data_IF_358817072412
#
_entry.id   IF_358817072412
#
_cell.length_a   1.000
_cell.length_b   1.000
_cell.length_c   1.000
_cell.angle_alpha   90.00
_cell.angle_beta   90.00
_cell.angle_gamma   90.00
#
_symmetry.space_group_name_H-M   'P 1'
#
loop_
_entity.id
_entity.type
_entity.pdbx_description
1 polymer ?
#
# COMPACT_ATOMS: atom_id res chain seq x y z
N UNK A 1 -14.86 -3.42 11.27
CA UNK A 1 -15.69 -4.52 10.54
C UNK A 1 -14.03 -4.74 9.68
N UNK A 2 -13.69 -6.31 9.96
CA UNK A 2 -12.20 -6.59 9.20
C UNK A 2 -12.99 -7.25 8.25
N UNK A 3 -11.93 -7.30 7.22
CA UNK A 3 -12.39 -8.07 5.56
C UNK A 3 -11.27 -9.11 5.92
N UNK A 4 -12.33 -10.49 6.70
CA UNK A 4 -11.50 -11.57 6.55
C UNK A 4 -12.29 -12.83 6.04
N UNK A 5 -13.17 -12.77 5.08
CA UNK A 5 -14.75 -13.62 5.06
C UNK A 5 -14.51 -14.73 4.13
N UNK A 6 -12.88 -14.44 3.85
CA UNK A 6 -12.64 -15.72 2.71
C UNK A 6 -11.27 -16.86 2.95
N UNK A 7 -11.72 -16.94 4.29
CA UNK A 7 -10.08 -18.11 4.71
C UNK A 7 -11.10 -19.11 4.46
N UNK A 8 -11.04 -20.25 3.81
CA UNK A 8 -11.90 -21.41 3.58
C UNK A 8 -11.61 -22.53 4.89
N UNK A 9 -10.66 -22.31 5.50
CA UNK A 9 -10.52 -22.93 7.19
C UNK A 9 -11.77 -22.30 8.01
N UNK A 10 -11.83 -21.28 7.68
CA UNK A 10 -12.73 -20.18 8.74
C UNK A 10 -14.27 -20.61 8.34
N UNK A 11 -14.34 -21.07 7.26
CA UNK A 11 -15.74 -21.17 6.97
C UNK A 11 -16.22 -23.12 7.52
N UNK A 12 -14.99 -23.88 7.38
CA UNK A 12 -14.74 -25.12 7.71
C UNK A 12 -15.32 -24.90 9.28
N UNK A 13 -14.82 -24.37 9.90
CA UNK A 13 -14.94 -24.09 11.68
C UNK A 13 -16.06 -23.49 11.79
N UNK A 14 -16.64 -22.74 11.19
CA UNK A 14 -17.52 -22.41 11.45
C UNK A 14 -18.70 -22.99 11.07
N UNK A 15 -18.74 -24.02 10.19
CA UNK A 15 -19.81 -24.64 9.62
C UNK A 15 -20.22 -26.25 10.69
N UNK A 16 -18.92 -26.16 11.62
CA UNK A 16 -18.91 -27.43 12.62
C UNK A 16 -19.50 -26.95 14.03
N UNK A 17 -19.66 -25.77 14.28
CA UNK A 17 -20.28 -24.84 15.09
C UNK A 17 -21.59 -24.24 15.04
N UNK A 18 -22.66 -24.59 15.87
CA UNK A 18 -23.91 -24.13 15.92
C UNK A 18 -24.12 -22.44 15.96
N UNK A 19 -23.34 -21.90 15.95
CA UNK A 19 -22.76 -20.48 16.07
C UNK A 19 -22.23 -19.90 18.16
N UNK A 20 -22.81 -18.71 18.13
CA UNK A 20 -21.69 -18.15 19.27
C UNK A 20 -22.19 -18.34 20.52
N UNK A 21 -20.97 -19.10 21.00
CA UNK A 21 -21.48 -19.86 22.59
C UNK A 21 -21.53 -18.72 24.02
N UNK A 22 -22.28 -18.51 24.41
CA UNK A 22 -22.73 -17.35 25.28
C UNK A 22 -21.59 -17.63 25.99
N UNK A 23 -20.92 -16.41 26.21
CA UNK A 23 -19.44 -15.65 26.79
C UNK A 23 -19.96 -15.13 27.94
N UNK A 24 -20.86 -14.73 28.28
CA UNK A 24 -20.99 -14.30 29.73
C UNK A 24 -20.21 -12.98 30.39
N UNK A 25 -19.34 -11.95 28.89
CA UNK A 25 -18.53 -11.26 29.43
C UNK A 25 -17.36 -11.86 29.88
N UNK A 26 -17.16 -13.09 29.62
CA UNK A 26 -15.99 -13.10 29.88
C UNK A 26 -14.70 -12.31 28.82
N UNK A 27 -14.93 -12.51 27.52
CA UNK A 27 -14.25 -11.90 26.10
C UNK A 27 -14.01 -10.24 26.53
N UNK A 28 -15.08 -9.48 26.84
CA UNK A 28 -15.12 -8.11 27.63
C UNK A 28 -14.04 -8.08 28.48
N UNK A 29 -14.06 -8.79 29.67
CA UNK A 29 -13.47 -8.79 31.10
C UNK A 29 -11.69 -8.96 30.32
N UNK A 30 -11.78 -10.12 29.34
CA UNK A 30 -9.94 -10.46 28.92
C UNK A 30 -9.77 -9.15 27.99
N UNK A 31 -10.82 -8.70 27.07
CA UNK A 31 -9.85 -7.40 26.22
C UNK A 31 -10.15 -6.05 27.14
N UNK A 32 -10.80 -6.02 28.46
CA UNK A 32 -10.33 -4.78 29.20
C UNK A 32 -9.15 -5.27 30.26
N UNK A 33 -8.56 -6.42 30.48
CA UNK A 33 -7.25 -6.72 30.99
C UNK A 33 -6.02 -6.80 30.24
N UNK A 34 -6.24 -7.08 28.93
CA UNK A 34 -5.64 -6.76 27.96
C UNK A 34 -4.42 -5.39 27.84
N UNK A 35 -3.55 -5.44 27.76
CA UNK A 35 -2.19 -4.61 27.93
C UNK A 35 -2.59 -3.29 26.45
N UNK A 36 -2.53 -2.34 26.69
CA UNK A 36 -3.05 -1.39 25.25
C UNK A 36 -2.39 -1.32 24.01
N UNK A 37 -2.67 -2.19 23.47
CA UNK A 37 -2.31 -2.63 21.98
C UNK A 37 -1.34 -1.35 21.68
N UNK A 38 -0.04 -1.23 21.82
CA UNK A 38 0.80 -0.37 21.12
C UNK A 38 0.46 0.06 19.62
N UNK A 39 -0.43 1.00 19.24
CA UNK A 39 -0.70 1.36 18.01
C UNK A 39 0.49 1.78 17.17
N UNK A 40 0.86 0.74 15.75
CA UNK A 40 1.63 0.98 15.01
C UNK A 40 1.78 2.62 14.33
N UNK A 41 2.87 2.56 15.32
CA UNK A 41 3.50 4.25 14.82
C UNK A 41 3.49 4.46 13.63
N UNK A 42 2.52 5.10 12.30
CA UNK A 42 2.60 5.07 11.16
C UNK A 42 3.52 6.33 10.81
N UNK A 43 3.99 6.85 11.77
CA UNK A 43 5.02 7.77 11.55
C UNK A 43 6.39 7.87 10.65
N UNK A 44 6.92 6.80 10.54
CA UNK A 44 8.47 6.02 10.32
C UNK A 44 7.54 5.91 8.68
N UNK A 45 6.85 5.21 8.41
CA UNK A 45 5.69 5.07 7.04
C UNK A 45 5.99 6.25 6.22
N UNK A 46 5.20 7.15 6.94
CA UNK A 46 5.19 8.89 6.49
C UNK A 46 5.98 9.33 6.09
N UNK A 47 7.61 9.08 6.73
CA UNK A 47 8.87 9.83 6.76
C UNK A 47 9.26 9.53 5.98
N UNK A 48 9.45 7.71 5.37
CA UNK A 48 9.75 7.09 4.54
C UNK A 48 9.27 7.70 3.19
N UNK A 49 8.20 7.52 2.99
CA UNK A 49 7.41 8.08 2.02
C UNK A 49 7.88 10.10 1.56
N UNK A 50 7.55 10.18 2.59
CA UNK A 50 7.98 11.82 2.15
C UNK A 50 9.49 11.97 1.44
N UNK A 51 10.31 11.27 2.80
CA UNK A 51 11.96 11.07 2.05
C UNK A 51 12.33 10.54 0.37
N UNK A 52 11.14 9.69 0.34
CA UNK A 52 11.23 8.82 -1.11
C UNK A 52 10.75 9.85 -2.62
N UNK A 53 9.37 10.92 -1.93
CA UNK A 53 9.25 11.45 -3.19
C UNK A 53 10.15 12.77 -2.62
N UNK A 54 10.95 13.31 -2.17
CA UNK A 54 11.76 14.41 -2.06
C UNK A 54 13.35 14.25 -3.05
N UNK A 55 13.47 12.83 -2.40
CA UNK A 55 14.85 12.30 -3.50
C UNK A 55 14.61 12.13 -4.76
N UNK A 56 13.40 11.52 -5.32
CA UNK A 56 12.72 11.44 -6.25
C UNK A 56 12.95 13.02 -6.98
N UNK A 57 12.55 13.59 -6.54
CA UNK A 57 12.27 15.17 -6.92
C UNK A 57 13.87 15.49 -7.36
N UNK A 58 14.66 15.76 -6.61
CA UNK A 58 16.12 16.23 -6.04
C UNK A 58 16.82 15.05 -7.52
N UNK A 59 16.78 13.81 -8.11
CA UNK A 59 17.12 13.68 -8.58
C UNK A 59 16.41 13.65 -10.21
N UNK A 60 15.21 14.04 -10.58
CA UNK A 60 14.33 14.39 -11.55
C UNK A 60 15.14 16.08 -11.74
N UNK A 61 15.50 16.75 -10.88
CA UNK A 61 15.97 18.19 -11.32
C UNK A 61 17.36 18.03 -12.06
N UNK A 62 18.09 16.77 -11.66
CA UNK A 62 19.26 16.87 -12.58
C UNK A 62 19.39 16.31 -13.91
N UNK A 63 18.06 16.33 -14.34
CA UNK A 63 17.86 14.98 -15.94
C UNK A 63 17.44 16.10 -16.61
N UNK A 64 18.57 16.57 -17.96
CA UNK A 64 18.30 16.99 -19.35
C UNK A 64 16.90 16.74 -19.73
N UNK A 65 16.47 15.99 -19.39
CA UNK A 65 15.33 14.95 -20.35
C UNK A 65 14.33 15.45 -19.62
N UNK A 66 13.59 16.20 -18.87
CA UNK A 66 12.35 16.79 -18.60
C UNK A 66 12.58 17.95 -18.82
N UNK A 67 13.59 18.85 -18.90
CA UNK A 67 13.53 19.98 -20.06
C UNK A 67 13.08 20.15 -21.39
N UNK A 68 13.91 18.95 -22.18
CA UNK A 68 13.77 18.65 -23.09
C UNK A 68 12.52 17.76 -23.72
N UNK A 69 12.05 16.70 -22.66
CA UNK A 69 10.81 16.17 -22.78
C UNK A 69 9.36 17.69 -22.68
N UNK A 70 9.55 18.50 -21.40
CA UNK A 70 8.83 19.68 -21.34
C UNK A 70 8.49 20.29 -23.05
N UNK A 71 9.08 20.53 -23.37
CA UNK A 71 9.36 21.27 -24.65
C UNK A 71 9.24 20.82 -25.90
N UNK A 72 9.10 19.34 -25.84
CA UNK A 72 8.93 18.53 -26.83
C UNK A 72 7.25 18.32 -27.06
N UNK A 73 6.94 18.55 -25.42
CA UNK A 73 5.33 17.96 -25.14
C UNK A 73 4.63 19.01 -25.56
N UNK A 74 5.05 20.11 -25.26
CA UNK A 74 4.51 21.26 -25.66
C UNK A 74 4.55 21.35 -26.94
N UNK A 75 5.46 21.41 -27.55
CA UNK A 75 5.24 21.14 -29.62
C UNK A 75 4.59 20.01 -29.77
N UNK A 76 3.97 19.43 -29.17
CA UNK A 76 3.29 17.97 -29.50
C UNK A 76 4.07 16.86 -30.39
N UNK A 77 5.36 16.82 -30.14
CA UNK A 77 5.80 15.82 -30.31
C UNK A 77 6.43 14.99 -29.41
N UNK A 78 5.91 13.65 -29.41
CA UNK A 78 6.37 12.73 -28.77
C UNK A 78 8.14 12.06 -28.79
N UNK A 79 8.47 12.49 -28.27
CA UNK A 79 10.65 12.07 -28.46
C UNK A 79 10.70 11.10 -27.03
N UNK A 80 11.36 10.08 -27.97
CA UNK A 80 12.23 9.05 -27.17
C UNK A 80 12.34 9.51 -25.87
N UNK A 81 12.74 10.89 -25.24
CA UNK A 81 12.79 11.18 -23.97
C UNK A 81 10.96 11.10 -22.98
N UNK A 82 10.25 11.31 -24.02
CA UNK A 82 8.67 11.30 -23.35
C UNK A 82 8.02 9.33 -23.09
N UNK A 83 8.97 9.03 -24.37
CA UNK A 83 8.67 7.45 -24.44
C UNK A 83 8.92 6.39 -22.68
N UNK A 84 10.39 7.38 -22.76
CA UNK A 84 11.13 6.55 -21.75
C UNK A 84 10.73 7.31 -20.24
N UNK A 85 10.04 8.18 -20.21
CA UNK A 85 9.32 8.50 -19.00
C UNK A 85 8.00 7.68 -18.44
N UNK A 86 7.75 8.15 -19.76
CA UNK A 86 6.17 6.90 -19.70
C UNK A 86 6.08 5.29 -19.53
N UNK A 87 7.64 5.14 -19.78
CA UNK A 87 8.02 3.36 -19.72
C UNK A 87 8.29 3.72 -18.04
N UNK A 88 9.10 4.27 -17.33
CA UNK A 88 9.37 4.64 -16.01
C UNK A 88 8.05 4.54 -15.24
N UNK A 89 7.22 5.65 -15.70
CA UNK A 89 6.16 5.89 -14.87
C UNK A 89 5.12 4.45 -14.81
N UNK A 90 5.27 3.31 -16.13
CA UNK A 90 4.30 2.47 -16.08
C UNK A 90 5.14 1.51 -15.40
N UNK A 91 6.41 1.22 -15.26
CA UNK A 91 7.18 0.47 -14.42
C UNK A 91 6.98 0.60 -12.73
N UNK A 92 6.94 2.05 -12.53
CA UNK A 92 7.30 2.04 -11.12
C UNK A 92 5.76 1.95 -10.49
N UNK A 93 4.43 2.62 -11.56
CA UNK A 93 2.77 2.21 -10.72
C UNK A 93 2.86 0.25 -11.04
N UNK A 94 3.45 -0.37 -12.01
CA UNK A 94 3.80 -1.48 -11.62
C UNK A 94 4.48 -2.24 -10.28
N UNK A 95 5.33 -1.46 -10.11
CA UNK A 95 6.17 -2.08 -8.88
C UNK A 95 5.18 -1.57 -7.96
N UNK A 96 4.52 -0.49 -7.53
CA UNK A 96 3.36 0.06 -6.74
C UNK A 96 2.42 -1.48 -6.63
N UNK A 97 1.78 -1.28 -8.05
CA UNK A 97 0.77 -2.52 -7.58
C UNK A 97 1.04 -3.52 -7.22
N UNK A 98 2.30 -4.36 -7.31
CA UNK A 98 2.87 -5.44 -6.95
C UNK A 98 3.27 -5.19 -5.35
N UNK A 99 3.87 -4.40 -5.19
CA UNK A 99 3.63 -3.75 -3.56
C UNK A 99 2.11 -4.06 -3.17
N UNK A 100 1.57 -3.56 -3.40
CA UNK A 100 0.25 -3.30 -2.93
C UNK A 100 -0.46 -4.49 -2.84
N UNK A 101 -0.40 -5.67 -3.89
CA UNK A 101 -0.89 -7.00 -3.87
C UNK A 101 0.17 -8.07 -3.06
N UNK A 102 1.20 -8.08 -2.72
CA UNK A 102 2.20 -9.05 -1.56
C UNK A 102 1.73 -8.33 -0.75
N UNK A 103 1.32 -6.50 -0.16
CA UNK A 103 0.88 -6.60 1.22
C UNK A 103 -0.79 -6.45 1.58
N UNK A 104 -1.57 -6.77 0.21
CA UNK A 104 -2.59 -7.19 0.20
C UNK A 104 -3.19 -8.94 0.56
N UNK A 105 -2.01 -9.84 0.26
CA UNK A 105 -2.25 -10.77 0.20
C UNK A 105 -2.25 -11.36 1.68
N UNK A 106 -1.75 -10.54 2.38
CA UNK A 106 -1.87 -10.87 4.58
C UNK A 106 -3.58 -10.76 4.57
N UNK A 107 -4.32 -10.74 3.31
CA UNK A 107 -6.00 -10.46 4.27
C UNK A 107 -6.43 -11.89 3.58
#
# INVERSE_FOLDING_TARGET
MNPHDDDPIDALLRAQFDGPVPDDGFSKRVMQALPPRRRRVDWPVRAGIAAAVLTCWASLQSAPVLHEGWSAWASGRLTASAMALLLAIAGMSLLALWWSVAEGGEA
#
